data_IF_086815657037
#
_entry.id   IF_086815657037
#
_cell.length_a   1.000
_cell.length_b   1.000
_cell.length_c   1.000
_cell.angle_alpha   90.00
_cell.angle_beta   90.00
_cell.angle_gamma   90.00
#
_symmetry.space_group_name_H-M   'P 1'
#
loop_
_entity.id
_entity.type
_entity.pdbx_description
1 polymer ?
#
# COMPACT_ATOMS: atom_id res chain seq x y z
N UNK A 1 9.50 2.54 10.06
CA UNK A 1 10.08 1.18 8.61
C UNK A 1 10.00 1.30 7.32
N UNK A 2 11.51 1.72 6.61
CA UNK A 2 11.22 1.59 5.36
C UNK A 2 10.46 0.47 4.60
N UNK A 3 9.65 1.47 3.61
CA UNK A 3 8.60 0.75 2.98
C UNK A 3 9.77 -0.09 1.58
N UNK A 4 9.06 -1.51 1.92
CA UNK A 4 10.35 -2.76 0.62
C UNK A 4 9.92 -1.91 -0.52
N UNK A 5 10.97 -1.97 -1.57
CA UNK A 5 10.50 -1.27 -3.04
C UNK A 5 10.13 -2.54 -3.52
N UNK A 6 9.13 -2.70 -4.44
CA UNK A 6 8.63 -3.56 -5.50
C UNK A 6 9.21 -4.23 -6.54
N UNK A 7 9.36 -5.55 -6.53
CA UNK A 7 10.36 -6.05 -7.96
C UNK A 7 9.97 -5.79 -9.15
N UNK A 8 8.64 -4.98 -9.45
CA UNK A 8 8.11 -3.79 -10.80
C UNK A 8 7.98 -2.89 -10.44
N UNK A 9 8.80 -1.58 -10.63
CA UNK A 9 8.38 -0.36 -10.61
C UNK A 9 7.85 -0.04 -11.24
N UNK A 10 6.98 -0.03 -12.67
CA UNK A 10 6.57 0.84 -13.45
C UNK A 10 5.99 -0.51 -14.84
N UNK A 11 4.65 -0.06 -15.55
CA UNK A 11 3.89 -1.00 -16.54
C UNK A 11 4.95 -1.40 -17.40
N UNK A 12 4.75 -3.09 -17.65
CA UNK A 12 5.42 -3.42 -18.75
C UNK A 12 5.87 -2.50 -20.21
N UNK A 13 4.47 -1.69 -20.42
CA UNK A 13 4.37 -0.45 -21.78
C UNK A 13 4.80 0.51 -21.51
N UNK A 14 5.84 0.79 -20.63
CA UNK A 14 6.41 2.23 -19.94
C UNK A 14 7.46 2.90 -21.12
N UNK A 15 8.28 1.99 -21.50
CA UNK A 15 8.78 2.26 -23.33
C UNK A 15 8.23 3.03 -24.17
N UNK A 16 6.99 3.00 -24.28
CA UNK A 16 5.73 3.00 -25.38
C UNK A 16 4.90 4.38 -25.25
N UNK A 17 5.51 5.15 -23.84
CA UNK A 17 5.06 6.82 -23.98
C UNK A 17 5.77 7.67 -24.83
N UNK A 18 4.79 8.93 -24.83
CA UNK A 18 5.12 9.33 -26.08
C UNK A 18 6.36 10.58 -25.37
N UNK A 19 6.57 10.58 -23.94
CA UNK A 19 7.75 11.14 -23.28
C UNK A 19 9.17 10.36 -23.64
N UNK A 20 8.83 8.87 -23.66
CA UNK A 20 9.67 7.71 -23.37
C UNK A 20 10.27 7.58 -24.58
N UNK A 21 9.43 7.61 -25.69
CA UNK A 21 9.98 7.91 -27.31
C UNK A 21 10.85 8.91 -27.34
N UNK A 22 10.53 10.57 -27.03
CA UNK A 22 11.24 11.27 -27.13
C UNK A 22 12.30 11.46 -26.86
N UNK A 23 12.20 11.17 -25.53
CA UNK A 23 13.62 10.58 -24.92
C UNK A 23 14.58 9.14 -25.59
N UNK A 24 14.14 8.78 -25.64
CA UNK A 24 14.91 7.95 -26.85
C UNK A 24 15.30 8.70 -28.45
N UNK A 25 14.54 9.19 -28.65
CA UNK A 25 15.03 10.13 -29.88
C UNK A 25 16.28 11.07 -29.76
N UNK A 26 16.01 11.78 -28.65
CA UNK A 26 17.15 12.54 -28.12
C UNK A 26 18.36 11.88 -27.90
N UNK A 27 18.38 11.15 -26.66
CA UNK A 27 19.42 10.31 -26.51
C UNK A 27 19.18 8.55 -26.25
N UNK A 28 19.17 7.97 -27.88
CA UNK A 28 19.13 7.11 -28.00
C UNK A 28 18.73 5.67 -26.84
N UNK A 29 19.09 4.82 -26.86
CA UNK A 29 18.38 3.30 -26.12
C UNK A 29 19.30 3.94 -24.51
N UNK A 30 20.23 4.79 -24.47
CA UNK A 30 20.91 5.05 -23.36
C UNK A 30 20.07 6.42 -22.37
N UNK A 31 19.05 7.33 -23.44
CA UNK A 31 18.48 7.89 -22.75
C UNK A 31 16.73 6.74 -21.80
N UNK A 32 16.66 6.33 -22.15
CA UNK A 32 15.93 5.06 -21.36
C UNK A 32 16.37 4.47 -20.15
N UNK A 33 17.48 4.18 -20.48
CA UNK A 33 18.26 3.61 -19.46
C UNK A 33 18.28 4.75 -18.04
N UNK A 34 18.62 5.62 -18.42
CA UNK A 34 18.80 6.87 -17.65
C UNK A 34 17.49 7.10 -16.99
N UNK A 35 16.32 7.41 -17.33
CA UNK A 35 15.23 7.33 -16.76
C UNK A 35 14.87 6.28 -16.13
N UNK A 36 14.97 4.71 -16.20
CA UNK A 36 14.86 4.16 -15.36
C UNK A 36 15.88 3.73 -14.48
N UNK A 37 16.83 3.94 -14.49
CA UNK A 37 17.54 4.04 -13.18
C UNK A 37 17.00 5.55 -12.00
N UNK A 38 17.04 6.51 -12.79
CA UNK A 38 16.16 7.49 -11.93
C UNK A 38 15.17 7.23 -11.44
N UNK A 39 14.32 6.76 -11.99
CA UNK A 39 13.07 6.16 -11.01
C UNK A 39 13.50 5.46 -10.07
N UNK A 40 14.35 4.23 -10.47
CA UNK A 40 14.65 3.17 -9.59
C UNK A 40 15.40 3.68 -8.01
N UNK A 41 16.16 4.80 -8.43
CA UNK A 41 16.70 5.51 -7.49
C UNK A 41 15.31 6.09 -6.23
N UNK A 42 14.44 7.28 -7.02
CA UNK A 42 13.78 7.35 -6.57
C UNK A 42 12.84 6.51 -5.70
N UNK A 43 12.64 5.48 -6.23
CA UNK A 43 11.85 4.04 -6.00
C UNK A 43 12.21 3.44 -4.12
N UNK A 44 13.97 3.80 -4.01
CA UNK A 44 14.37 3.20 -2.99
C UNK A 44 14.49 4.71 -2.04
N UNK A 45 14.83 5.56 -2.57
CA UNK A 45 14.72 6.73 -1.77
C UNK A 45 13.69 6.96 -0.60
N UNK A 46 13.75 7.79 0.41
CA UNK A 46 12.65 8.23 0.90
C UNK A 46 11.94 8.84 0.77
N UNK A 47 10.87 8.85 0.79
CA UNK A 47 9.52 9.38 0.35
C UNK A 47 9.81 9.85 -1.29
N UNK A 48 10.80 9.18 -1.82
CA UNK A 48 10.32 8.88 -3.26
C UNK A 48 11.02 10.52 -3.44
N UNK A 49 11.90 10.98 -3.17
CA UNK A 49 12.69 12.07 -3.41
C UNK A 49 14.01 12.12 -3.69
N UNK A 50 14.68 12.93 -4.33
CA UNK A 50 16.17 12.98 -4.59
C UNK A 50 16.61 14.38 -4.69
N UNK A 51 17.41 15.06 -4.25
CA UNK A 51 17.91 16.29 -3.92
C UNK A 51 19.24 16.39 -5.49
N UNK A 52 18.56 17.39 -6.14
CA UNK A 52 19.55 17.46 -7.68
C UNK A 52 21.09 18.67 -6.98
N UNK A 53 21.02 18.58 -5.72
CA UNK A 53 22.51 18.85 -5.44
C UNK A 53 23.69 17.47 -5.78
N UNK A 54 23.13 16.28 -5.48
CA UNK A 54 23.47 15.11 -5.14
C UNK A 54 23.87 14.20 -6.95
N UNK A 55 23.31 15.35 -8.31
CA UNK A 55 23.13 14.52 -9.34
C UNK A 55 24.67 14.13 -9.77
N UNK A 56 25.62 14.40 -9.55
CA UNK A 56 27.46 14.61 -9.63
C UNK A 56 27.49 12.85 -9.15
N UNK A 57 26.96 12.28 -8.16
CA UNK A 57 26.89 11.22 -7.98
C UNK A 57 26.32 10.07 -8.69
N UNK A 58 25.25 10.39 -8.98
CA UNK A 58 24.28 9.69 -9.72
C UNK A 58 25.28 9.74 -11.01
N UNK A 59 25.79 10.87 -12.29
CA UNK A 59 26.39 10.91 -12.66
C UNK A 59 27.44 10.26 -12.94
N UNK A 60 28.31 9.61 -12.11
CA UNK A 60 29.55 9.48 -11.88
C UNK A 60 29.49 7.69 -11.55
N UNK A 61 28.46 7.59 -11.34
CA UNK A 61 27.97 5.76 -11.10
C UNK A 61 27.52 5.53 -12.27
N UNK A 62 26.66 5.98 -13.26
CA UNK A 62 26.15 5.63 -14.18
C UNK A 62 27.05 6.31 -15.67
N UNK A 63 28.09 6.84 -15.41
CA UNK A 63 29.49 7.29 -16.29
C UNK A 63 28.36 8.09 -17.38
N UNK A 64 27.01 9.26 -17.18
CA UNK A 64 26.90 10.10 -17.83
C UNK A 64 27.11 11.33 -16.95
N UNK A 65 27.32 12.37 -18.27
CA UNK A 65 27.28 13.38 -18.14
C UNK A 65 26.37 14.50 -17.40
N UNK A 66 26.51 15.17 -16.09
CA UNK A 66 25.58 16.10 -15.25
C UNK A 66 24.50 16.78 -16.27
N UNK A 67 25.15 17.33 -17.44
CA UNK A 67 24.00 18.13 -17.64
C UNK A 67 22.94 16.78 -18.69
N UNK A 68 23.33 16.42 -19.15
CA UNK A 68 22.47 15.18 -19.67
C UNK A 68 21.72 14.79 -19.02
N UNK A 69 21.92 13.94 -17.62
CA UNK A 69 21.03 13.47 -16.22
C UNK A 69 20.08 14.83 -16.06
N UNK A 70 20.88 16.39 -16.38
CA UNK A 70 19.66 16.95 -15.87
C UNK A 70 18.62 17.60 -16.96
N UNK A 71 19.42 17.50 -17.98
CA UNK A 71 18.21 17.18 -19.26
C UNK A 71 17.36 16.54 -19.25
N UNK A 72 17.43 14.74 -18.75
CA UNK A 72 16.42 13.93 -18.89
C UNK A 72 15.71 14.55 -18.03
N UNK A 73 15.86 15.26 -16.78
CA UNK A 73 15.16 15.37 -15.48
C UNK A 73 13.97 16.59 -16.11
N UNK A 74 14.52 17.16 -16.83
CA UNK A 74 13.58 18.80 -17.00
C UNK A 74 13.16 18.55 -18.39
N UNK A 75 13.16 18.21 -19.34
CA UNK A 75 12.52 18.13 -20.45
C UNK A 75 12.12 17.43 -20.89
N UNK A 76 11.32 16.06 -20.44
CA UNK A 76 10.86 14.79 -21.14
C UNK A 76 9.54 14.85 -19.94
N UNK A 77 8.94 15.60 -19.04
CA UNK A 77 8.00 15.50 -17.73
C UNK A 77 7.97 14.04 -17.44
N UNK A 78 9.04 13.63 -17.37
CA UNK A 78 8.98 12.51 -16.56
C UNK A 78 8.65 12.66 -14.59
N UNK A 79 10.05 13.54 -14.19
CA UNK A 79 10.07 14.31 -13.01
C UNK A 79 9.96 15.62 -13.08
N UNK A 80 9.16 16.13 -11.79
CA UNK A 80 8.68 17.59 -11.28
C UNK A 80 10.02 17.52 -10.37
N UNK A 81 10.35 19.34 -10.42
CA UNK A 81 11.31 19.69 -9.25
C UNK A 81 10.31 20.55 -8.29
N UNK A 82 10.79 20.18 -7.04
CA UNK A 82 10.31 21.04 -6.10
C UNK A 82 11.06 21.84 -5.12
N UNK A 83 11.15 23.31 -4.88
CA UNK A 83 11.97 23.84 -4.10
C UNK A 83 11.31 24.06 -2.38
N UNK A 84 12.75 23.91 -1.76
CA UNK A 84 12.52 23.50 -0.59
C UNK A 84 13.12 24.27 -0.02
N UNK A 85 13.47 24.55 1.51
CA UNK A 85 14.23 25.20 2.68
C UNK A 85 15.73 24.43 2.38
N UNK A 86 15.57 23.46 2.35
CA UNK A 86 17.13 22.54 1.98
C UNK A 86 18.02 22.68 0.64
N UNK A 87 17.25 23.35 -0.25
CA UNK A 87 17.46 22.75 -1.85
C UNK A 87 16.22 22.63 -2.86
N UNK A 88 16.59 22.20 -4.27
CA UNK A 88 16.20 21.86 -5.26
C UNK A 88 15.93 20.17 -4.59
N UNK A 89 14.64 19.32 -4.85
CA UNK A 89 14.68 18.38 -4.94
C UNK A 89 13.77 17.78 -5.91
N UNK A 90 13.75 16.66 -6.53
CA UNK A 90 13.12 16.00 -7.88
C UNK A 90 12.33 14.84 -7.38
N UNK A 91 11.03 14.86 -7.98
CA UNK A 91 10.19 13.82 -7.57
C UNK A 91 9.64 12.89 -9.11
N UNK A 92 9.11 12.04 -8.79
CA UNK A 92 8.15 11.50 -9.84
C UNK A 92 6.69 11.22 -9.60
N UNK A 93 5.94 11.94 -9.82
CA UNK A 93 4.17 11.94 -9.67
C UNK A 93 3.92 10.66 -10.39
N UNK A 94 3.69 10.26 -11.55
CA UNK A 94 4.13 9.27 -11.82
C UNK A 94 4.62 7.48 -11.09
N UNK A 95 5.47 7.88 -10.90
CA UNK A 95 6.47 6.59 -10.23
C UNK A 95 5.54 6.30 -8.74
N UNK A 96 4.76 7.34 -8.06
CA UNK A 96 4.29 7.40 -6.96
C UNK A 96 2.50 6.56 -6.90
N UNK A 97 2.04 7.31 -7.94
CA UNK A 97 0.88 6.49 -8.61
C UNK A 97 1.11 4.95 -8.72
N UNK A 98 2.54 4.60 -9.75
CA UNK A 98 2.57 3.30 -9.52
C UNK A 98 2.86 2.24 -8.35
N UNK A 99 3.37 2.89 -7.21
CA UNK A 99 3.57 2.64 -6.15
C UNK A 99 2.98 2.82 -5.31
N UNK A 100 1.80 2.91 -5.38
CA UNK A 100 0.60 3.27 -4.38
C UNK A 100 -0.18 2.02 -4.21
N UNK A 101 -1.09 1.13 -5.14
CA UNK A 101 -1.05 0.30 -4.94
C UNK A 101 -1.05 -1.04 -4.13
N UNK A 102 0.60 -1.28 -4.45
CA UNK A 102 1.61 -2.00 -4.21
C UNK A 102 1.58 -1.56 -2.70
N UNK A 103 1.78 -0.74 -2.19
CA UNK A 103 2.04 -0.07 -0.42
C UNK A 103 0.75 -0.35 -0.04
N UNK A 104 -0.62 0.05 -0.62
CA UNK A 104 -1.79 0.00 0.14
C UNK A 104 -2.17 -1.85 0.72
N UNK A 105 -2.17 -2.87 -0.76
CA UNK A 105 -1.69 -4.09 -0.59
C UNK A 105 -1.07 -4.41 0.67
N UNK A 106 0.58 -4.16 0.85
CA UNK A 106 1.51 -4.63 1.85
C UNK A 106 0.61 -4.09 3.23
N UNK A 107 0.42 -2.78 3.45
CA UNK A 107 -0.54 -2.65 4.64
C UNK A 107 -1.48 -3.42 4.68
N UNK A 108 -2.38 -3.43 3.81
CA UNK A 108 -3.67 -4.48 4.20
C UNK A 108 -3.40 -5.96 4.58
N UNK A 109 -2.39 -6.50 4.06
CA UNK A 109 -1.58 -7.62 4.46
C UNK A 109 -1.20 -7.83 5.41
N UNK A 110 -0.41 -6.50 6.13
CA UNK A 110 0.27 -6.57 7.42
C UNK A 110 -0.96 -6.50 8.54
N UNK A 111 -2.14 -5.44 8.28
CA UNK A 111 -2.88 -5.41 9.30
C UNK A 111 -3.99 -7.11 9.29
N UNK A 112 -4.19 -7.36 8.11
CA UNK A 112 -4.81 -9.04 8.13
C UNK A 112 -4.23 -9.79 8.96
N UNK A 113 -2.48 -10.03 8.77
CA UNK A 113 -1.98 -10.55 9.58
C UNK A 113 -1.66 -10.31 10.95
N UNK A 114 -2.27 -9.31 11.69
CA UNK A 114 -1.85 -8.49 12.94
C UNK A 114 -3.41 -9.09 13.27
N UNK A 115 -4.55 -9.16 12.79
CA UNK A 115 -6.01 -9.42 13.36
C UNK A 115 -5.64 -11.23 13.28
N UNK A 116 -5.69 -11.59 12.33
CA UNK A 116 -5.29 -12.71 12.51
C UNK A 116 -4.39 -13.99 13.71
N UNK A 117 -3.15 -12.71 13.71
CA UNK A 117 -2.38 -13.88 15.29
C UNK A 117 -3.21 -13.19 16.28
N UNK A 118 -3.69 -11.98 16.87
CA UNK A 118 -5.17 -11.81 17.77
C UNK A 118 -5.74 -12.90 17.81
N UNK A 119 -6.48 -13.12 16.90
CA UNK A 119 -7.27 -14.36 16.85
C UNK A 119 -7.26 -15.54 17.27
N UNK A 120 -5.98 -16.44 17.23
CA UNK A 120 -5.53 -17.23 17.07
C UNK A 120 -5.15 -16.94 18.87
N UNK A 121 -4.39 -15.89 19.10
CA UNK A 121 -3.99 -16.14 20.72
C UNK A 121 -5.14 -16.14 21.64
N UNK A 122 -6.12 -15.28 21.80
CA UNK A 122 -7.28 -15.27 22.13
C UNK A 122 -8.11 -16.70 22.54
N UNK A 123 -8.53 -17.23 20.95
CA UNK A 123 -9.09 -18.47 20.92
C UNK A 123 -7.70 -19.36 21.83
N UNK A 124 -6.69 -19.10 21.64
CA UNK A 124 -5.61 -20.03 22.75
C UNK A 124 -5.61 -19.96 23.68
N UNK A 125 -6.17 -18.81 24.58
CA UNK A 125 -6.14 -18.10 26.02
C UNK A 125 -7.79 -18.85 26.15
N UNK A 126 -8.92 -18.59 25.99
CA UNK A 126 -9.92 -19.24 25.54
C UNK A 126 -9.69 -20.77 25.90
N UNK A 127 -9.22 -21.86 24.87
CA UNK A 127 -9.01 -22.88 25.35
C UNK A 127 -8.12 -23.21 26.59
N UNK A 128 -7.29 -22.79 26.86
CA UNK A 128 -6.55 -23.27 28.07
C UNK A 128 -7.33 -22.47 29.65
N UNK A 129 -8.24 -21.84 29.24
CA UNK A 129 -9.52 -21.37 30.47
C UNK A 129 -10.32 -22.44 30.35
N UNK A 130 -10.71 -23.33 29.36
CA UNK A 130 -12.14 -23.98 29.09
C UNK A 130 -11.23 -25.40 30.07
N UNK A 131 -9.74 -25.64 29.79
CA UNK A 131 -9.33 -26.56 30.27
C UNK A 131 -8.79 -26.64 31.95
N UNK A 132 -8.71 -25.59 32.15
CA UNK A 132 -8.58 -25.12 33.62
C UNK A 132 -9.77 -25.26 34.40
N UNK A 133 -11.07 -24.78 34.00
CA UNK A 133 -11.90 -25.15 34.25
C UNK A 133 -12.74 -26.93 34.37
N UNK A 134 -12.16 -27.66 33.65
CA UNK A 134 -12.36 -29.10 33.82
C UNK A 134 -11.25 -30.10 34.96
N UNK A 135 -12.25 -30.00 36.11
CA UNK A 135 -11.76 -30.74 37.58
C UNK A 135 -11.56 -32.19 36.60
N UNK A 136 -10.27 -32.63 37.05
CA UNK A 136 -9.40 -33.66 36.65
C UNK A 136 -9.82 -34.89 37.58
N UNK A 137 -11.23 -35.20 37.21
CA UNK A 137 -11.58 -36.72 38.27
C UNK A 137 -12.45 -37.28 37.54
N UNK A 138 -12.49 -37.31 35.98
CA UNK A 138 -13.07 -38.69 34.87
C UNK A 138 -11.85 -38.28 33.88
N UNK A 139 -11.24 -39.39 34.33
CA UNK A 139 -9.96 -39.68 33.56
C UNK A 139 -11.18 -40.77 32.31
N UNK A 140 -11.15 -40.56 30.94
CA UNK A 140 -11.62 -40.95 30.21
C UNK A 140 -10.94 -42.46 29.74
N UNK A 141 -11.42 -43.54 30.51
CA UNK A 141 -11.05 -44.82 30.06
C UNK A 141 -10.98 -45.02 28.35
N UNK A 142 -9.73 -45.18 27.72
CA UNK A 142 -9.14 -45.29 26.79
C UNK A 142 -9.72 -46.17 25.97
N UNK A 143 -10.71 -45.37 24.93
CA UNK A 143 -11.10 -45.70 23.67
C UNK A 143 -10.54 -45.37 22.59
N UNK A 144 -9.15 -45.09 22.32
CA UNK A 144 -8.30 -45.01 21.52
C UNK A 144 -8.89 -45.44 20.17
N UNK A 145 -9.48 -44.67 19.50
CA UNK A 145 -9.97 -45.08 17.76
C UNK A 145 -10.99 -44.13 17.30
N UNK A 146 -12.01 -43.58 18.19
CA UNK A 146 -13.31 -43.19 17.37
C UNK A 146 -13.79 -41.77 17.25
N UNK A 147 -12.79 -40.86 18.10
CA UNK A 147 -13.32 -39.77 18.21
C UNK A 147 -13.25 -38.60 16.48
N UNK A 148 -11.99 -38.48 15.63
CA UNK A 148 -11.54 -38.57 14.38
C UNK A 148 -12.35 -38.45 13.33
N UNK A 149 -12.94 -39.56 13.58
CA UNK A 149 -13.87 -40.12 12.67
C UNK A 149 -15.37 -39.76 12.70
N UNK A 150 -15.91 -39.37 13.95
CA UNK A 150 -16.83 -38.57 14.28
C UNK A 150 -17.17 -37.10 13.81
N UNK A 151 -15.60 -36.69 14.23
CA UNK A 151 -15.59 -35.25 13.93
C UNK A 151 -15.17 -34.38 13.01
N UNK A 152 -14.68 -35.62 12.08
CA UNK A 152 -14.75 -35.36 10.37
C UNK A 152 -16.34 -35.28 9.99
N UNK A 153 -16.81 -36.49 10.25
CA UNK A 153 -18.17 -36.73 9.93
C UNK A 153 -19.39 -35.48 10.50
N UNK A 154 -19.10 -35.14 11.42
CA UNK A 154 -19.67 -33.50 12.05
C UNK A 154 -19.18 -32.61 11.27
N UNK A 155 -17.61 -32.16 10.95
CA UNK A 155 -17.74 -30.80 9.72
C UNK A 155 -18.05 -31.47 8.05
N UNK A 156 -18.32 -32.27 8.20
CA UNK A 156 -18.76 -32.63 6.36
C UNK A 156 -20.12 -32.18 6.37
N UNK A 157 -21.01 -32.52 7.57
CA UNK A 157 -22.51 -32.53 7.54
C UNK A 157 -22.68 -30.68 7.81
N UNK A 158 -21.51 -29.98 9.02
CA UNK A 158 -22.05 -28.90 8.86
C UNK A 158 -21.74 -27.73 7.72
N UNK A 159 -20.38 -27.91 7.01
CA UNK A 159 -20.26 -27.39 5.87
C UNK A 159 -21.36 -27.41 4.48
N UNK A 160 -22.26 -28.30 4.33
CA UNK A 160 -23.22 -28.43 3.92
C UNK A 160 -24.59 -27.33 3.63
N UNK A 161 -24.54 -27.09 4.64
CA UNK A 161 -25.82 -26.50 5.59
C UNK A 161 -25.97 -25.10 5.67
N UNK A 162 -24.96 -24.74 5.68
CA UNK A 162 -24.06 -23.30 6.07
C UNK A 162 -23.47 -22.41 5.48
N UNK A 163 -23.48 -22.67 4.18
CA UNK A 163 -22.32 -21.58 4.04
C UNK A 163 -22.85 -21.01 2.67
N UNK A 164 -24.19 -19.93 2.64
CA UNK A 164 -24.69 -19.20 1.34
C UNK A 164 -25.22 -17.87 1.75
N UNK A 165 -25.72 -18.13 2.86
CA UNK A 165 -26.70 -16.84 2.92
C UNK A 165 -26.30 -15.75 4.18
N UNK A 166 -25.98 -16.45 5.56
CA UNK A 166 -25.05 -16.00 6.35
C UNK A 166 -24.18 -15.23 6.54
N UNK A 167 -23.34 -15.58 5.62
CA UNK A 167 -21.88 -14.87 5.37
C UNK A 167 -22.05 -13.54 4.09
N UNK A 168 -23.13 -14.02 3.47
CA UNK A 168 -22.99 -12.93 2.32
C UNK A 168 -23.81 -11.86 2.56
N UNK A 169 -24.79 -11.79 3.96
CA UNK A 169 -25.54 -10.82 4.27
C UNK A 169 -24.74 -9.75 5.51
N UNK A 170 -23.82 -10.47 6.01
CA UNK A 170 -22.65 -10.14 7.01
C UNK A 170 -21.73 -9.55 6.03
N UNK A 171 -20.80 -9.43 4.98
CA UNK A 171 -20.37 -8.73 4.25
C UNK A 171 -20.93 -7.97 3.57
N UNK A 172 -22.26 -7.17 3.34
CA UNK A 172 -23.43 -6.82 2.82
C UNK A 172 -23.22 -5.46 3.88
N UNK A 173 -23.86 -6.23 5.17
CA UNK A 173 -23.79 -5.13 6.28
C UNK A 173 -22.48 -4.56 6.64
N UNK A 174 -21.34 -4.91 6.07
CA UNK A 174 -19.97 -4.18 6.56
C UNK A 174 -19.57 -3.38 5.48
N UNK A 175 -20.20 -3.61 4.31
CA UNK A 175 -19.63 -2.43 3.16
C UNK A 175 -20.80 -1.67 3.21
N UNK A 176 -21.85 -1.74 4.09
CA UNK A 176 -22.84 -0.46 4.00
C UNK A 176 -22.61 0.10 4.88
N UNK A 177 -21.65 -0.19 6.13
CA UNK A 177 -20.99 0.40 7.13
C UNK A 177 -19.65 1.31 6.69
N UNK A 178 -18.76 0.73 5.79
CA UNK A 178 -17.74 1.63 5.24
C UNK A 178 -18.42 2.81 4.35
N UNK A 179 -19.00 2.22 3.68
CA UNK A 179 -19.78 3.46 2.69
C UNK A 179 -20.56 5.01 3.43
N UNK A 180 -21.05 4.51 4.58
CA UNK A 180 -21.41 5.26 5.43
C UNK A 180 -20.86 6.06 6.55
N UNK A 181 -19.61 5.57 6.87
CA UNK A 181 -18.28 6.26 7.45
C UNK A 181 -17.91 7.08 6.44
N UNK A 182 -17.82 6.69 5.20
CA UNK A 182 -17.04 7.48 4.38
C UNK A 182 -17.77 8.97 3.93
N UNK A 183 -19.28 8.76 3.80
CA UNK A 183 -19.97 10.04 3.74
C UNK A 183 -20.30 10.66 4.95
N UNK A 184 -20.04 10.09 5.75
CA UNK A 184 -19.92 11.21 7.06
C UNK A 184 -18.83 12.23 7.12
N UNK A 185 -17.55 11.25 6.69
CA UNK A 185 -15.93 12.00 6.41
C UNK A 185 -16.51 12.91 5.46
N UNK A 186 -16.57 12.82 4.37
CA UNK A 186 -16.71 14.02 2.96
C UNK A 186 -17.91 14.98 3.69
N UNK A 187 -18.78 14.56 4.40
CA UNK A 187 -20.25 15.73 4.86
C UNK A 187 -19.38 16.13 5.89
N UNK A 188 -18.22 16.07 7.08
CA UNK A 188 -17.19 16.78 7.72
C UNK A 188 -16.85 17.93 6.91
N UNK A 189 -15.80 17.33 6.34
CA UNK A 189 -14.78 17.99 5.50
C UNK A 189 -15.47 18.93 4.09
N UNK A 190 -16.56 18.93 3.74
CA UNK A 190 -17.28 19.87 3.01
C UNK A 190 -17.76 20.96 3.94
N UNK A 191 -18.41 20.67 5.32
CA UNK A 191 -18.61 21.81 6.12
C UNK A 191 -17.67 22.42 7.03
N UNK A 192 -16.20 22.09 7.10
CA UNK A 192 -15.34 22.33 7.06
C UNK A 192 -14.37 23.71 6.05
N UNK A 193 -14.95 23.17 4.59
CA UNK A 193 -14.42 23.83 3.92
C UNK A 193 -15.23 25.29 3.52
N UNK A 194 -16.26 25.05 3.81
CA UNK A 194 -17.97 25.90 3.79
C UNK A 194 -17.20 27.44 4.83
N UNK A 195 -16.78 26.61 6.01
CA UNK A 195 -15.92 27.45 7.42
C UNK A 195 -15.29 28.41 6.85
N UNK A 196 -14.26 27.66 5.94
CA UNK A 196 -12.85 28.04 6.14
C UNK A 196 -13.09 29.07 4.64
N UNK A 197 -13.95 28.85 3.90
CA UNK A 197 -14.66 30.10 2.46
C UNK A 197 -15.28 31.32 3.59
N UNK A 198 -16.11 30.82 4.30
CA UNK A 198 -16.79 32.20 4.92
C UNK A 198 -15.71 32.94 6.00
N UNK A 199 -14.61 32.49 6.49
CA UNK A 199 -13.80 33.05 7.43
C UNK A 199 -12.69 33.58 6.24
N UNK A 200 -12.65 33.33 5.17
CA UNK A 200 -11.74 33.99 4.29
C UNK A 200 -12.00 35.26 3.18
N UNK A 201 -13.58 35.23 3.48
CA UNK A 201 -14.81 36.10 2.79
C UNK A 201 -15.04 37.37 3.75
N UNK A 202 -14.74 37.04 4.83
CA UNK A 202 -15.05 37.88 6.36
C UNK A 202 -13.84 38.56 6.54
N UNK A 203 -12.82 38.31 6.15
CA UNK A 203 -11.51 39.09 5.93
C UNK A 203 -11.01 39.83 4.55
N UNK A 204 -11.83 39.88 3.90
CA UNK A 204 -11.82 40.73 2.95
C UNK A 204 -12.38 41.93 2.98
N UNK A 205 -13.59 42.20 3.93
CA UNK A 205 -14.15 43.11 4.77
C UNK A 205 -13.87 43.69 5.58
N UNK A 206 -12.76 43.54 6.43
CA UNK A 206 -12.16 44.32 7.32
C UNK A 206 -10.96 45.35 6.65
#
# INVERSE_FOLDING_TARGET
>A
MSKTVPNFLFPTNFRNGKNIKRLIKDFNVQGYGIAVYLLETLAEAEGHKYPLSDIDLLADEMKVSVPVINTVITSYGLFELIENDDGIIFISSQLNKWLEPYYKQTEQKKLAGKVSAEKRRIKQEQQLLELSQLNSTQQPLNDRSTINKLINKRINKTSLFSSTENEAEKFEGLNQKMLNHQIQQDKQKSKLEDLAQASKENRIYE
#
